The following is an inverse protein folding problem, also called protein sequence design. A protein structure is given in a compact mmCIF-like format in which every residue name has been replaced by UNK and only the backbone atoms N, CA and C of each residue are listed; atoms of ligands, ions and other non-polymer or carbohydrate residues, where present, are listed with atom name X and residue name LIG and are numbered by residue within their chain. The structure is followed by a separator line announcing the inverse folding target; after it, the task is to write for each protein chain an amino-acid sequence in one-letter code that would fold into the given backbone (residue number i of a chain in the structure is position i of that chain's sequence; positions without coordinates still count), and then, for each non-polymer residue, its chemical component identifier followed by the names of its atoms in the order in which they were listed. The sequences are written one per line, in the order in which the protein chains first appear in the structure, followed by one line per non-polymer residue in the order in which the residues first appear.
data_IF_527217947056
#
_entry.id   IF_527217947056
#
_cell.length_a   1.000
_cell.length_b   1.000
_cell.length_c   1.000
_cell.angle_alpha   90.00
_cell.angle_beta   90.00
_cell.angle_gamma   90.00
#
_symmetry.space_group_name_H-M   'P 1'
#
loop_
_entity.id
_entity.type
_entity.pdbx_description
1 polymer ?
#
# COMPACT_ATOMS: atom_id res chain seq x y z
N UNK A 1 4.52 -22.80 17.35
CA UNK A 1 4.06 -22.74 16.01
C UNK A 1 5.18 -21.18 15.06
N UNK A 2 5.06 -21.51 13.81
CA UNK A 2 5.75 -20.63 12.54
C UNK A 2 5.14 -19.61 12.03
N UNK A 3 5.57 -17.95 12.45
CA UNK A 3 4.99 -16.97 12.25
C UNK A 3 4.73 -16.69 10.29
N UNK A 4 3.61 -16.71 9.83
CA UNK A 4 2.83 -16.34 8.74
C UNK A 4 3.26 -15.57 8.17
N UNK A 5 4.13 -15.08 7.58
CA UNK A 5 4.55 -13.37 6.99
C UNK A 5 3.66 -12.86 5.57
N UNK A 6 2.88 -12.14 5.42
CA UNK A 6 2.44 -11.70 4.05
C UNK A 6 2.53 -10.49 3.93
N UNK A 7 2.37 -10.01 2.26
CA UNK A 7 2.28 -8.04 2.03
C UNK A 7 0.76 -7.88 2.15
N UNK A 8 0.80 -6.69 2.31
CA UNK A 8 -0.90 -6.36 1.93
C UNK A 8 -1.74 -6.84 1.41
N UNK A 9 -1.36 -6.04 -0.16
CA UNK A 9 -1.85 -6.78 -0.99
C UNK A 9 -2.23 -7.99 -1.41
N UNK A 10 -1.36 -9.45 -0.76
CA UNK A 10 -1.67 -10.42 -0.41
C UNK A 10 -2.95 -11.04 0.42
N UNK A 11 -2.80 -10.39 1.37
CA UNK A 11 -3.74 -10.56 2.55
C UNK A 11 -4.96 -9.71 2.00
N UNK A 12 -5.32 -8.19 1.58
CA UNK A 12 -6.15 -7.58 0.85
C UNK A 12 -7.00 -8.35 -0.50
N UNK A 13 -6.30 -9.42 -1.32
CA UNK A 13 -6.93 -9.87 -2.40
C UNK A 13 -6.91 -10.97 -1.59
N UNK A 14 -7.08 -11.68 -0.52
CA UNK A 14 -7.37 -12.80 0.12
C UNK A 14 -8.61 -12.87 0.51
N UNK A 15 -8.87 -11.38 1.20
CA UNK A 15 -9.70 -10.90 1.65
C UNK A 15 -11.47 -10.89 1.08
N UNK A 16 -10.97 -10.72 -0.01
CA UNK A 16 -12.06 -10.46 -1.45
C UNK A 16 -12.40 -11.60 -2.17
N UNK A 17 -11.61 -13.06 -2.01
CA UNK A 17 -12.26 -14.09 -2.48
C UNK A 17 -12.98 -14.96 -2.09
N UNK A 18 -13.86 -15.41 -2.43
CA UNK A 18 -15.08 -16.61 -2.02
C UNK A 18 -14.37 -18.06 -1.42
N UNK A 19 -14.98 -18.80 -1.18
CA UNK A 19 -14.09 -20.15 -0.08
C UNK A 19 -13.47 -20.72 -0.59
N UNK A 20 -13.92 -21.36 -1.76
CA UNK A 20 -12.41 -22.37 -2.48
C UNK A 20 -11.65 -21.56 -3.29
N UNK A 21 -12.11 -20.36 -3.73
CA UNK A 21 -10.98 -19.36 -4.19
C UNK A 21 -9.85 -19.17 -3.15
N UNK A 22 -10.04 -18.87 -2.02
CA UNK A 22 -8.98 -18.62 -0.65
C UNK A 22 -8.12 -20.09 -0.56
N UNK A 23 -8.68 -21.48 -0.70
CA UNK A 23 -7.93 -22.23 -0.78
C UNK A 23 -6.84 -22.60 -1.90
N UNK A 24 -7.18 -22.12 -2.85
CA UNK A 24 -6.56 -22.36 -3.86
C UNK A 24 -5.57 -20.93 -3.88
N UNK A 25 -5.62 -19.79 -3.38
CA UNK A 25 -4.64 -18.81 -3.37
C UNK A 25 -3.89 -18.89 -2.30
N UNK A 26 -3.50 -19.34 -1.35
CA UNK A 26 -3.09 -20.20 -0.07
C UNK A 26 -2.11 -20.90 -0.80
N UNK A 27 -2.91 -22.22 -1.33
CA UNK A 27 -1.85 -22.85 -1.80
C UNK A 27 -0.58 -22.36 -2.96
N UNK A 28 -1.22 -21.57 -3.78
CA UNK A 28 -0.38 -20.57 -4.96
C UNK A 28 0.84 -19.97 -4.26
N UNK A 29 0.49 -19.62 -3.28
CA UNK A 29 1.09 -18.63 -2.50
C UNK A 29 2.41 -19.09 -1.40
N UNK A 30 1.82 -20.15 -1.43
CA UNK A 30 2.82 -21.76 -0.88
C UNK A 30 3.92 -22.17 -1.73
N UNK A 31 3.58 -22.05 -2.71
CA UNK A 31 4.43 -22.67 -4.20
C UNK A 31 4.86 -21.49 -5.22
N UNK A 32 5.16 -20.52 -5.03
CA UNK A 32 5.47 -19.20 -5.43
C UNK A 32 7.31 -19.53 -5.06
N UNK A 33 8.11 -19.54 -5.92
CA UNK A 33 9.29 -19.04 -5.65
C UNK A 33 9.83 -17.73 -5.39
N UNK A 34 10.72 -17.76 -4.91
CA UNK A 34 10.75 -16.05 -4.08
C UNK A 34 10.71 -14.68 -5.14
N UNK A 35 10.29 -13.99 -4.44
CA UNK A 35 9.49 -12.80 -5.02
C UNK A 35 10.15 -12.23 -6.63
N UNK A 36 9.38 -12.30 -7.88
CA UNK A 36 10.03 -11.69 -9.00
C UNK A 36 9.41 -10.18 -9.05
N UNK A 37 10.03 -9.84 -9.00
CA UNK A 37 10.17 -8.07 -8.80
C UNK A 37 9.15 -7.58 -10.31
N UNK A 38 9.25 -8.50 -11.16
CA UNK A 38 9.06 -8.40 -12.75
C UNK A 38 7.55 -8.38 -13.30
N UNK A 39 6.83 -8.78 -11.78
CA UNK A 39 5.22 -8.63 -11.67
C UNK A 39 4.62 -7.25 -11.05
N UNK A 40 5.13 -6.05 -10.51
CA UNK A 40 4.82 -5.61 -10.22
C UNK A 40 4.98 -4.13 -10.95
N UNK A 41 3.69 -3.46 -11.69
CA UNK A 41 3.74 -3.05 -12.80
C UNK A 41 3.79 -1.59 -12.51
N UNK A 42 3.76 -1.14 -11.36
CA UNK A 42 4.42 0.28 -11.02
C UNK A 42 5.16 0.29 -9.47
N UNK A 43 6.16 -0.57 -10.01
CA UNK A 43 7.08 -0.45 -8.71
C UNK A 43 8.09 0.85 -9.13
N UNK A 44 8.64 0.88 -10.39
CA UNK A 44 9.57 2.00 -10.69
C UNK A 44 9.28 3.23 -10.54
N UNK A 45 8.15 3.64 -10.76
CA UNK A 45 6.85 4.48 -9.84
C UNK A 45 6.60 5.18 -8.78
N UNK A 46 6.84 3.87 -8.02
CA UNK A 46 6.43 3.97 -6.13
C UNK A 46 7.73 4.25 -6.06
N UNK A 47 8.71 3.35 -6.39
CA UNK A 47 10.83 3.81 -5.93
C UNK A 47 11.25 5.33 -6.54
N UNK A 48 10.76 5.22 -7.66
CA UNK A 48 10.96 6.98 -8.11
C UNK A 48 10.49 8.29 -6.89
N UNK A 49 9.00 8.00 -6.31
CA UNK A 49 8.11 8.64 -5.63
C UNK A 49 8.93 9.11 -4.67
N UNK A 50 9.16 7.73 -3.74
CA UNK A 50 9.68 7.74 -2.91
C UNK A 50 11.14 9.00 -2.52
N UNK A 51 11.94 8.57 -3.74
CA UNK A 51 13.20 9.08 -4.08
C UNK A 51 13.37 10.33 -4.09
N UNK A 52 12.72 10.77 -4.77
CA UNK A 52 11.61 12.19 -5.13
C UNK A 52 12.18 13.30 -4.16
N UNK A 53 11.05 12.71 -3.17
CA UNK A 53 11.02 13.10 -1.87
C UNK A 53 11.84 13.28 -0.84
N UNK A 54 12.81 11.96 -0.47
CA UNK A 54 13.65 11.74 0.19
C UNK A 54 15.06 12.91 0.02
N UNK A 55 15.30 12.68 -1.50
CA UNK A 55 16.74 13.33 -1.70
C UNK A 55 16.12 14.34 -2.12
N UNK A 56 15.11 15.28 -2.39
CA UNK A 56 14.48 16.62 -2.50
C UNK A 56 14.41 17.39 -4.43
N UNK A 57 14.49 15.97 -5.31
CA UNK A 57 14.90 16.21 -6.78
C UNK A 57 13.94 16.89 -7.17
N UNK A 58 14.45 17.88 -7.94
CA UNK A 58 13.80 18.58 -8.99
C UNK A 58 12.40 17.76 -9.80
N UNK A 59 11.59 17.89 -10.81
CA UNK A 59 10.51 17.91 -10.63
C UNK A 59 10.76 16.91 -12.70
N UNK A 60 11.94 17.23 -13.37
CA UNK A 60 12.47 16.66 -13.92
C UNK A 60 13.08 15.43 -13.80
N UNK A 61 13.28 14.70 -12.58
CA UNK A 61 13.48 13.10 -12.21
C UNK A 61 12.23 12.25 -12.47
N UNK A 62 11.40 12.97 -12.61
CA UNK A 62 10.51 11.66 -13.55
C UNK A 62 10.05 11.56 -14.65
N UNK A 63 11.03 12.68 -15.42
CA UNK A 63 11.21 12.29 -17.40
C UNK A 63 12.00 11.14 -17.97
N UNK A 64 13.11 11.01 -16.45
CA UNK A 64 13.81 10.11 -16.64
C UNK A 64 13.31 8.33 -16.63
N UNK A 65 12.43 8.44 -15.54
CA UNK A 65 11.53 7.81 -15.24
C UNK A 65 10.93 7.08 -16.77
N UNK A 66 10.23 8.31 -17.45
CA UNK A 66 9.16 8.03 -18.34
C UNK A 66 10.27 7.53 -19.26
N UNK A 67 11.38 7.43 -19.76
CA UNK A 67 12.29 7.78 -20.67
C UNK A 67 13.15 5.79 -20.29
N UNK A 68 12.81 5.53 -19.26
CA UNK A 68 13.52 3.55 -18.96
C UNK A 68 12.59 3.14 -19.12
N UNK A 69 10.79 2.87 -18.54
CA UNK A 69 9.66 2.31 -18.85
C UNK A 69 9.31 1.96 -20.10
N UNK A 70 9.50 0.60 -20.29
CA UNK A 70 8.79 -0.10 -21.40
C UNK A 70 7.92 0.64 -22.35
N UNK A 71 7.69 0.42 -23.23
CA UNK A 71 7.27 1.38 -24.28
C UNK A 71 5.14 1.18 -23.79
N UNK A 72 5.24 0.03 -23.76
CA UNK A 72 3.62 -0.49 -23.54
C UNK A 72 3.18 0.29 -22.01
N UNK A 73 3.97 0.84 -20.98
CA UNK A 73 3.24 1.27 -20.22
C UNK A 73 3.88 2.46 -19.68
N UNK A 74 4.48 3.27 -20.70
CA UNK A 74 5.48 4.58 -20.77
C UNK A 74 3.39 5.77 -21.05
N UNK A 75 2.66 5.78 -21.63
CA UNK A 75 1.57 6.48 -21.23
C UNK A 75 1.00 6.24 -20.09
N UNK A 76 0.70 5.49 -19.90
CA UNK A 76 0.19 4.89 -18.17
C UNK A 76 0.97 5.62 -16.86
N UNK A 77 2.13 5.90 -17.19
CA UNK A 77 3.11 6.85 -16.21
C UNK A 77 3.59 7.68 -16.58
N UNK A 78 2.95 8.20 -17.87
CA UNK A 78 2.97 9.77 -17.60
C UNK A 78 1.86 10.48 -17.13
N UNK A 79 0.42 9.50 -17.46
CA UNK A 79 -0.79 9.68 -17.06
C UNK A 79 -0.59 10.34 -15.34
N UNK A 80 0.28 9.28 -14.75
CA UNK A 80 -0.19 8.75 -13.31
C UNK A 80 0.92 9.91 -12.26
N UNK A 81 2.27 9.71 -13.27
CA UNK A 81 3.06 11.15 -12.78
C UNK A 81 2.24 12.63 -13.11
N UNK A 82 1.81 12.97 -13.98
CA UNK A 82 0.88 14.10 -14.23
C UNK A 82 -0.26 14.20 -12.92
N UNK A 83 -0.72 13.17 -12.62
CA UNK A 83 -1.99 13.40 -11.43
C UNK A 83 -0.77 13.67 -10.17
N UNK A 84 0.44 12.79 -9.98
CA UNK A 84 1.05 13.01 -9.06
C UNK A 84 2.10 14.32 -8.77
N UNK A 85 2.06 15.18 -9.66
CA UNK A 85 2.91 16.15 -10.06
C UNK A 85 1.90 17.39 -9.09
N UNK A 86 0.43 17.09 -9.86
CA UNK A 86 -0.54 17.90 -9.84
C UNK A 86 -1.54 18.16 -8.35
N UNK A 87 -0.94 16.57 -7.26
CA UNK A 87 -0.85 16.59 -6.22
C UNK A 87 -0.16 17.52 -5.23
N UNK A 88 0.88 17.32 -5.49
CA UNK A 88 2.44 18.16 -4.93
C UNK A 88 2.06 19.55 -5.15
N UNK A 89 1.92 19.99 -5.90
CA UNK A 89 2.12 21.18 -6.64
C UNK A 89 1.49 22.81 -5.85
N UNK A 90 0.91 22.69 -5.17
CA UNK A 90 0.42 23.80 -4.50
C UNK A 90 0.16 23.37 -3.05
N UNK A 91 0.98 22.79 -2.62
CA UNK A 91 0.95 22.58 -0.91
C UNK A 91 2.44 22.48 -0.62
N UNK A 92 2.80 22.85 0.45
CA UNK A 92 4.37 22.77 1.82
C UNK A 92 4.22 21.28 1.59
N UNK A 93 5.64 20.66 1.31
CA UNK A 93 5.49 18.95 1.15
C UNK A 93 6.89 19.08 1.76
N UNK A 94 7.20 18.29 2.74
CA UNK A 94 8.60 17.75 3.72
C UNK A 94 8.55 16.39 3.68
N UNK A 95 9.67 15.72 3.62
CA UNK A 95 10.12 14.61 3.36
C UNK A 95 10.31 14.25 5.43
N UNK A 96 9.57 12.80 5.81
CA UNK A 96 10.36 12.19 6.98
C UNK A 96 10.01 10.62 6.79
N UNK A 97 11.09 9.88 7.22
CA UNK A 97 10.96 8.32 7.16
C UNK A 97 9.89 7.71 7.65
N UNK A 98 8.94 7.02 6.82
CA UNK A 98 7.92 6.43 7.67
C UNK A 98 8.09 5.26 8.37
N UNK A 99 9.56 4.78 8.50
CA UNK A 99 9.84 3.28 8.93
C UNK A 99 8.97 2.03 8.25
N UNK A 100 9.19 1.17 9.00
CA UNK A 100 8.77 0.01 8.64
C UNK A 100 7.36 -0.52 9.31
N UNK A 101 6.43 -1.16 9.05
CA UNK A 101 5.10 -1.42 9.97
C UNK A 101 4.82 -2.71 9.36
N UNK A 102 4.18 -3.53 10.59
CA UNK A 102 2.98 -4.16 10.24
C UNK A 102 2.10 -4.65 11.11
N UNK A 103 1.53 -5.09 11.03
CA UNK A 103 -0.20 -5.94 11.57
C UNK A 103 -0.07 -6.89 11.75
N UNK A 104 -0.34 -7.53 13.19
CA UNK A 104 -0.29 -8.90 13.90
C UNK A 104 -1.25 -9.24 14.49
N UNK A 105 -2.02 -10.25 14.07
CA UNK A 105 -3.37 -11.54 14.13
C UNK A 105 -2.98 -12.57 14.46
N UNK A 106 -2.89 -12.67 15.69
CA UNK A 106 -2.06 -14.11 16.20
C UNK A 106 -0.94 -14.54 15.56
N UNK A 107 -0.81 -16.01 14.53
CA UNK A 107 0.37 -16.28 14.03
C UNK A 107 0.55 -15.51 12.75
N UNK A 108 -0.31 -14.40 12.19
CA UNK A 108 -0.31 -13.96 10.72
C UNK A 108 0.34 -12.52 11.09
N UNK A 109 1.64 -12.05 10.22
CA UNK A 109 1.90 -10.61 10.14
C UNK A 109 1.84 -10.53 8.75
N UNK A 110 0.98 -8.88 8.64
CA UNK A 110 1.02 -8.44 7.22
C UNK A 110 1.67 -7.04 7.57
N UNK A 111 2.65 -7.54 6.16
CA UNK A 111 3.86 -6.39 6.37
C UNK A 111 2.57 -4.91 5.61
N UNK A 112 2.86 -4.07 6.54
CA UNK A 112 1.68 -2.41 6.38
C UNK A 112 2.44 -1.54 5.89
N UNK A 113 4.02 -1.27 6.03
CA UNK A 113 4.82 -0.16 6.22
C UNK A 113 4.25 0.83 4.44
N UNK A 114 4.19 1.96 5.13
CA UNK A 114 3.75 3.25 4.27
C UNK A 114 4.86 3.29 3.27
N UNK A 115 4.35 3.34 1.85
CA UNK A 115 5.57 4.25 1.22
C UNK A 115 6.27 5.69 1.43
N UNK A 116 5.25 6.65 2.19
CA UNK A 116 5.88 8.35 2.40
C UNK A 116 5.84 8.58 3.57
N UNK A 117 5.85 9.05 4.37
CA UNK A 117 6.77 10.34 5.34
C UNK A 117 6.52 10.91 4.65
N UNK A 118 4.97 12.02 4.63
CA UNK A 118 5.38 13.75 4.44
C UNK A 118 4.70 14.68 5.49
N UNK A 119 5.45 15.77 5.38
CA UNK A 119 4.44 16.69 5.93
C UNK A 119 4.15 17.23 5.37
N UNK A 120 2.20 17.41 4.88
CA UNK A 120 1.04 18.43 4.08
C UNK A 120 0.69 19.78 4.48
N UNK A 121 1.18 20.91 4.34
CA UNK A 121 1.34 22.07 5.15
C UNK A 121 0.95 21.58 6.39
N UNK A 122 2.40 21.40 6.78
CA UNK A 122 2.59 21.19 8.28
C UNK A 122 2.17 20.04 9.25
N UNK A 123 1.12 18.77 8.45
CA UNK A 123 0.66 17.87 8.94
C UNK A 123 1.16 16.59 8.69
N UNK A 124 1.73 15.78 9.40
CA UNK A 124 2.24 14.67 9.04
C UNK A 124 1.36 13.77 8.61
N UNK A 125 2.19 12.88 7.57
CA UNK A 125 1.13 11.96 7.15
C UNK A 125 1.75 11.19 6.43
N UNK A 126 1.39 9.07 6.85
CA UNK A 126 1.52 7.83 6.51
C UNK A 126 1.16 7.89 5.45
N UNK A 127 1.85 7.47 4.39
CA UNK A 127 0.11 7.27 3.11
C UNK A 127 1.02 6.19 2.08
N UNK A 128 0.09 5.18 2.35
CA UNK A 128 -0.15 3.89 1.39
C UNK A 128 -0.48 4.50 -0.04
N UNK A 129 0.61 4.20 -1.06
CA UNK A 129 0.31 4.48 -2.59
C UNK A 129 -0.99 3.59 -2.96
N UNK A 130 -1.86 3.79 -3.59
CA UNK A 130 -2.50 2.86 -4.55
C UNK A 130 -2.97 3.82 -5.65
N UNK A 131 -2.53 2.43 -6.54
CA UNK A 131 -2.30 2.61 -8.56
C UNK A 131 -3.79 1.70 -8.99
N UNK A 132 -4.52 1.56 -7.98
CA UNK A 132 -5.75 1.02 -8.74
C UNK A 132 -6.73 2.06 -9.47
N UNK A 133 -7.67 1.76 -9.89
CA UNK A 133 -8.51 2.62 -10.67
C UNK A 133 -9.16 3.36 -11.58
N UNK A 134 -8.26 3.78 -12.58
CA UNK A 134 -8.08 4.41 -14.08
C UNK A 134 -10.08 4.19 -14.16
N UNK A 135 -10.60 2.71 -14.58
CA UNK A 135 -11.80 2.86 -14.80
C UNK A 135 -12.71 2.09 -13.81
N UNK A 136 -12.08 1.08 -12.97
CA UNK A 136 -12.93 0.64 -11.66
C UNK A 136 -13.65 1.68 -10.80
N UNK A 137 -14.38 1.12 -10.46
CA UNK A 137 -14.86 2.12 -9.14
C UNK A 137 -13.63 2.01 -8.18
N UNK A 138 -13.98 2.65 -7.25
CA UNK A 138 -13.27 2.78 -6.04
C UNK A 138 -13.04 2.05 -5.25
N UNK A 139 -12.73 0.64 -4.55
CA UNK A 139 -12.71 -0.21 -4.23
C UNK A 139 -12.28 0.57 -2.04
N UNK A 140 -13.67 0.58 -2.13
CA UNK A 140 -13.78 1.25 -0.83
C UNK A 140 -13.75 0.29 0.40
N UNK A 141 -13.83 -0.80 -0.32
CA UNK A 141 -13.09 -2.03 1.25
C UNK A 141 -11.78 -2.06 1.15
N UNK A 142 -10.78 -1.81 0.07
CA UNK A 142 -9.80 -2.10 0.14
C UNK A 142 -9.11 -1.13 0.79
N UNK A 143 -9.67 0.04 0.46
CA UNK A 143 -9.19 1.68 1.29
C UNK A 143 -9.32 1.32 2.70
N UNK A 144 -10.64 1.24 3.32
CA UNK A 144 -10.78 1.34 4.20
C UNK A 144 -9.92 -0.13 5.07
N UNK A 145 -10.14 -1.10 4.57
CA UNK A 145 -9.05 -2.35 4.68
C UNK A 145 -7.70 -2.17 5.13
N UNK A 146 -6.78 -1.23 4.44
CA UNK A 146 -6.01 -0.52 4.29
C UNK A 146 -5.62 0.38 5.32
N UNK A 147 -6.54 1.34 5.43
CA UNK A 147 -6.50 2.40 6.54
C UNK A 147 -6.40 1.94 8.00
N UNK A 148 -7.37 0.60 7.95
CA UNK A 148 -7.69 0.03 9.48
C UNK A 148 -6.38 -0.15 9.63
N UNK A 149 -5.41 -1.52 8.81
CA UNK A 149 -4.56 -1.86 8.94
C UNK A 149 -3.13 -1.16 9.43
N UNK A 150 -3.03 -0.10 8.73
CA UNK A 150 -2.65 0.88 9.10
C UNK A 150 -2.50 1.70 10.71
N UNK A 151 -3.51 1.66 10.93
CA UNK A 151 -3.82 2.67 12.48
C UNK A 151 -3.39 1.51 13.29
N UNK A 152 -4.17 0.35 12.90
CA UNK A 152 -3.99 -1.05 14.13
C UNK A 152 -1.86 -1.65 14.03
N UNK A 153 -1.23 -0.69 13.23
CA UNK A 153 0.34 -1.36 12.86
C UNK A 153 0.96 -1.17 13.80
N UNK A 154 2.26 -1.85 14.03
CA UNK A 154 3.16 -1.91 14.88
C UNK A 154 4.11 -0.81 14.38
N UNK A 155 4.73 0.40 14.31
CA UNK A 155 5.94 0.93 13.27
C UNK A 155 7.13 1.17 14.22
N UNK A 156 8.33 0.62 13.69
CA UNK A 156 9.65 1.31 13.85
C UNK A 156 9.78 2.83 14.05
N UNK A 157 9.38 3.66 13.73
CA UNK A 157 9.72 4.56 13.55
C UNK A 157 8.52 5.42 14.54
N UNK A 158 7.52 5.27 15.37
CA UNK A 158 6.40 5.32 16.49
C UNK A 158 6.96 7.48 15.95
N UNK A 159 5.27 7.51 15.66
CA UNK A 159 5.22 9.67 15.39
C UNK A 159 3.93 9.92 15.94
N UNK A 160 3.61 10.51 16.97
CA UNK A 160 2.34 10.83 17.22
C UNK A 160 1.69 11.62 16.79
N UNK A 161 0.29 11.50 16.63
CA UNK A 161 -0.61 12.52 15.66
C UNK A 161 -0.08 12.62 14.30
N UNK A 162 -0.06 11.61 13.70
CA UNK A 162 0.21 11.18 12.64
C UNK A 162 -1.19 10.82 11.38
N UNK A 163 -1.48 11.92 10.17
CA UNK A 163 -2.45 10.97 9.88
C UNK A 163 -2.41 10.03 9.04
N UNK A 164 -3.12 9.02 9.04
CA UNK A 164 -3.07 7.21 8.30
C UNK A 164 -3.90 7.63 7.05
N UNK A 165 -2.86 7.53 5.47
CA UNK A 165 -3.40 8.27 4.18
C UNK A 165 -3.10 7.07 3.21
N UNK A 166 -4.44 6.66 2.67
CA UNK A 166 -4.13 6.16 1.12
C UNK A 166 -4.09 7.16 0.58
N UNK A 167 -3.59 7.29 -0.60
CA UNK A 167 -3.17 7.79 -1.76
C UNK A 167 -3.82 7.69 -3.24
N UNK A 168 -5.24 7.52 -3.73
CA UNK A 168 -5.28 7.06 -5.17
C UNK A 168 -4.22 8.06 -6.03
N UNK A 169 -3.39 8.11 -6.28
CA UNK A 169 -2.35 8.68 -7.74
C UNK A 169 -3.09 8.96 -8.72
N UNK A 170 -4.14 7.85 -9.58
CA UNK A 170 -4.60 7.87 -10.87
C UNK A 170 -5.45 8.64 -10.46
N UNK A 171 -6.17 8.48 -9.62
CA UNK A 171 -7.52 9.74 -9.18
C UNK A 171 -7.19 10.99 -8.80
N UNK A 172 -5.92 11.25 -8.27
CA UNK A 172 -5.38 12.46 -7.24
C UNK A 172 -6.31 12.34 -5.99
N UNK A 173 -6.74 11.31 -5.11
CA UNK A 173 -7.53 11.62 -4.33
C UNK A 173 -6.87 10.68 -3.15
N UNK A 174 -6.80 11.55 -1.90
CA UNK A 174 -6.56 11.44 -1.01
C UNK A 174 -7.84 10.74 0.32
N UNK A 175 -7.36 9.58 1.06
CA UNK A 175 -8.45 9.14 2.17
C UNK A 175 -7.35 8.92 2.95
N UNK A 176 -7.75 9.92 4.13
CA UNK A 176 -6.91 9.76 5.85
C UNK A 176 -8.64 9.63 6.41
N UNK A 177 -7.98 8.41 7.36
CA UNK A 177 -9.09 8.46 8.65
C UNK A 177 -8.14 7.63 9.79
N UNK A 178 -8.59 8.59 10.68
CA UNK A 178 -7.70 7.70 12.09
C UNK A 178 -8.52 7.18 13.20
N UNK A 179 -9.55 7.26 12.63
CA UNK A 179 -10.65 6.57 13.80
C UNK A 179 -10.94 4.98 13.04
N UNK A 180 -10.46 3.96 14.16
CA UNK A 180 -10.38 2.62 13.72
C UNK A 180 -12.35 2.26 13.78
N UNK A 181 -12.73 1.36 12.90
CA UNK A 181 -14.11 0.86 12.86
C UNK A 181 -13.92 -0.67 13.45
N UNK A 182 -14.30 -0.92 15.14
CA UNK A 182 -14.12 -1.79 15.41
C UNK A 182 -14.66 -3.44 14.65
N UNK A 183 -15.87 -3.14 14.03
CA UNK A 183 -16.19 -3.93 12.99
C UNK A 183 -15.96 -4.08 11.74
N UNK A 184 -15.15 -4.03 11.64
CA UNK A 184 -14.39 -3.53 10.10
C UNK A 184 -12.79 -4.25 10.96
N UNK A 185 -12.32 -4.18 12.02
CA UNK A 185 -10.96 -4.49 12.49
C UNK A 185 -11.75 -6.04 12.62
N UNK A 186 -12.68 -6.50 13.27
CA UNK A 186 -13.01 -7.67 13.94
C UNK A 186 -13.05 -8.67 12.48
N UNK A 187 -13.64 -8.23 11.54
CA UNK A 187 -14.17 -8.95 10.07
C UNK A 187 -12.30 -9.15 9.54
N UNK A 188 -11.50 -8.43 9.46
CA UNK A 188 -10.34 -8.34 9.20
C UNK A 188 -9.39 -9.19 9.92
N UNK A 189 -9.80 -9.84 11.18
CA UNK A 189 -9.42 -10.27 12.47
C UNK A 189 -9.51 -12.14 11.83
N UNK A 190 -10.91 -11.90 11.49
CA UNK A 190 -11.95 -13.18 11.31
C UNK A 190 -11.09 -13.94 10.00
N UNK A 191 -11.00 -12.91 9.27
CA UNK A 191 -9.91 -13.07 7.48
C UNK A 191 -8.55 -13.55 7.85
N UNK A 192 -8.11 -13.04 8.97
CA UNK A 192 -6.68 -13.47 9.41
C UNK A 192 -6.61 -14.74 9.82
N UNK A 193 -7.93 -15.39 10.74
CA UNK A 193 -7.74 -16.61 11.46
C UNK A 193 -8.19 -17.46 10.24
N UNK A 194 -9.03 -17.44 9.44
CA UNK A 194 -9.07 -17.94 8.27
C UNK A 194 -7.55 -18.58 7.33
N UNK A 195 -7.06 -17.63 7.40
CA UNK A 195 -6.17 -17.51 6.40
C UNK A 195 -4.89 -18.51 7.05
N UNK A 196 -5.01 -18.15 8.60
CA UNK A 196 -4.11 -19.25 9.44
C UNK A 196 -4.45 -20.50 9.23
N UNK A 197 -5.82 -20.63 9.43
CA UNK A 197 -6.31 -22.05 9.48
C UNK A 197 -6.26 -22.76 8.00
N UNK A 198 -6.35 -22.10 6.81
CA UNK A 198 -6.58 -22.74 5.45
C UNK A 198 -4.46 -23.16 5.73
N UNK A 199 -3.56 -21.97 5.97
CA UNK A 199 -2.47 -22.45 5.70
C UNK A 199 -1.82 -23.16 6.32
N UNK A 200 -2.31 -23.58 7.64
CA UNK A 200 -1.76 -24.71 8.97
C UNK A 200 -2.15 -25.97 7.64
N UNK A 201 -3.37 -26.07 7.03
CA UNK A 201 -4.23 -27.52 6.99
C UNK A 201 -3.70 -27.68 4.93
N UNK A 202 -3.08 -26.62 4.59
CA UNK A 202 -2.52 -27.30 3.38
C UNK A 202 -0.99 -27.61 3.10
#
# INVERSE_FOLDING_TARGET
MTEIKVGLTQFLDFTLKGSTAKTTFIKNLKSQPEYQPAFDYWKQLRETVIKFHQNKLPFEYFETLVQTVDQKKKQNYIDVIKQYKKFIKNKDISWFDPGKSHWKSDDLIVRSSPELGLFINNEPHLIKLFFKGKKERIDKYNINSTLTLLNESTFSNERNDVNYTVLNIQKNRMYTNNSINNNHLVALKSEANQFCYIWNNL
#
